data_IF_935923319553
#
_entry.id   IF_935923319553
#
_cell.length_a   1.000
_cell.length_b   1.000
_cell.length_c   1.000
_cell.angle_alpha   90.00
_cell.angle_beta   90.00
_cell.angle_gamma   90.00
#
_symmetry.space_group_name_H-M   'P 1'
#
loop_
_entity.id
_entity.type
_entity.pdbx_description
1 polymer ?
#
# COMPACT_ATOMS: atom_id res chain seq x y z
N UNK A 1 10.24 5.34 -33.18
CA UNK A 1 9.35 5.52 -32.11
C UNK A 1 9.60 7.56 -32.35
N UNK A 2 8.22 8.46 -32.19
CA UNK A 2 8.13 9.28 -31.50
C UNK A 2 8.77 9.71 -30.50
N UNK A 3 10.08 10.26 -30.04
CA UNK A 3 10.27 10.63 -28.45
C UNK A 3 9.11 10.68 -27.75
N UNK A 4 9.17 10.49 -26.71
CA UNK A 4 7.93 10.68 -25.19
C UNK A 4 7.75 12.09 -25.09
N UNK A 5 8.54 12.56 -25.16
CA UNK A 5 8.49 14.28 -25.31
C UNK A 5 7.40 14.68 -26.32
N UNK A 6 7.24 14.38 -27.66
CA UNK A 6 6.46 14.79 -28.90
C UNK A 6 5.08 14.07 -28.57
N UNK A 7 4.87 12.71 -27.91
CA UNK A 7 3.76 12.54 -27.31
C UNK A 7 3.18 12.96 -26.27
N UNK A 8 3.96 13.56 -25.70
CA UNK A 8 3.08 14.32 -24.34
C UNK A 8 2.70 16.05 -25.02
N UNK A 9 3.70 16.28 -25.74
CA UNK A 9 3.35 17.10 -26.44
C UNK A 9 2.06 17.42 -27.08
N UNK A 10 1.93 16.55 -28.26
CA UNK A 10 0.95 15.92 -29.14
C UNK A 10 -0.61 16.35 -28.11
N UNK A 11 -0.44 15.53 -27.10
CA UNK A 11 -1.40 15.44 -26.28
C UNK A 11 -1.64 16.20 -25.43
N UNK A 12 -1.05 17.62 -25.12
CA UNK A 12 -0.61 18.26 -24.46
C UNK A 12 -0.65 18.43 -22.97
N UNK A 13 -0.07 17.09 -22.71
CA UNK A 13 0.20 16.91 -21.60
C UNK A 13 1.74 17.30 -21.22
N UNK A 14 1.21 18.23 -20.10
CA UNK A 14 2.60 18.18 -19.35
C UNK A 14 2.78 17.55 -17.87
N UNK A 15 3.79 16.84 -17.68
CA UNK A 15 4.13 16.10 -16.47
C UNK A 15 3.79 16.98 -15.06
N UNK A 16 3.05 16.29 -14.52
CA UNK A 16 2.64 17.50 -13.23
C UNK A 16 3.55 16.88 -11.84
N UNK A 17 3.91 17.68 -11.53
CA UNK A 17 5.14 17.73 -10.32
C UNK A 17 3.90 17.12 -8.86
N UNK A 18 2.94 18.06 -8.88
CA UNK A 18 2.08 17.78 -7.97
C UNK A 18 1.64 16.61 -7.96
N UNK A 19 0.80 15.88 -9.05
CA UNK A 19 1.08 14.31 -9.23
C UNK A 19 2.60 13.43 -9.01
N UNK A 20 3.17 13.63 -8.95
CA UNK A 20 4.34 12.67 -8.84
C UNK A 20 4.93 12.36 -10.41
N UNK A 21 4.72 12.48 -11.45
CA UNK A 21 4.30 12.21 -12.52
C UNK A 21 5.89 11.62 -13.37
N UNK A 22 6.54 10.42 -12.99
CA UNK A 22 7.41 10.12 -14.07
C UNK A 22 6.83 9.03 -14.72
N UNK A 23 6.79 9.02 -15.81
CA UNK A 23 6.26 8.18 -16.99
C UNK A 23 7.29 7.34 -17.34
N UNK A 24 6.96 5.59 -16.99
CA UNK A 24 8.14 4.53 -17.39
C UNK A 24 8.14 4.47 -19.08
N UNK A 25 9.35 4.34 -19.49
CA UNK A 25 9.33 4.83 -21.41
C UNK A 25 10.21 3.97 -21.91
N UNK A 26 10.63 2.60 -20.63
CA UNK A 26 11.90 1.55 -21.33
C UNK A 26 10.65 0.16 -21.02
N UNK A 27 11.02 -0.15 -22.07
CA UNK A 27 10.01 -1.09 -22.64
C UNK A 27 10.26 -2.54 -22.34
N UNK A 28 11.83 -2.98 -22.09
CA UNK A 28 12.36 -3.84 -21.35
C UNK A 28 12.10 -4.10 -20.02
N UNK A 29 12.04 -3.02 -19.08
CA UNK A 29 12.06 -2.28 -17.58
C UNK A 29 10.15 -2.85 -17.77
N UNK A 30 9.40 -2.55 -18.82
CA UNK A 30 8.45 -2.84 -18.84
C UNK A 30 7.81 -4.05 -18.85
N UNK A 31 8.53 -5.14 -19.62
CA UNK A 31 8.72 -6.14 -19.74
C UNK A 31 8.76 -7.12 -19.21
N UNK A 32 9.59 -6.76 -17.94
CA UNK A 32 10.19 -7.39 -17.02
C UNK A 32 8.94 -7.39 -15.69
N UNK A 33 8.87 -6.17 -15.57
CA UNK A 33 7.65 -6.02 -14.74
C UNK A 33 6.48 -6.96 -14.80
N UNK A 34 6.00 -6.98 -16.12
CA UNK A 34 4.78 -7.43 -16.36
C UNK A 34 5.01 -8.78 -16.40
N UNK A 35 6.02 -9.89 -16.73
CA UNK A 35 6.67 -10.71 -16.65
C UNK A 35 6.79 -11.32 -15.55
N UNK A 36 7.58 -10.21 -14.29
CA UNK A 36 7.42 -10.90 -12.80
C UNK A 36 5.92 -11.21 -12.04
N UNK A 37 4.79 -10.59 -13.42
CA UNK A 37 3.28 -10.40 -12.17
C UNK A 37 3.43 -12.08 -12.55
N UNK A 38 3.73 -12.83 -13.33
CA UNK A 38 3.57 -14.30 -13.46
C UNK A 38 2.16 -14.61 -13.55
N UNK A 39 1.45 -13.55 -14.57
CA UNK A 39 -0.07 -13.71 -14.91
C UNK A 39 -0.19 -14.95 -15.81
N UNK A 40 -1.26 -16.02 -15.06
CA UNK A 40 -1.91 -17.24 -15.30
C UNK A 40 -3.00 -16.66 -15.91
N UNK A 41 -3.75 -17.68 -16.93
CA UNK A 41 -4.68 -18.27 -17.54
C UNK A 41 -5.99 -17.20 -17.11
N UNK A 42 -7.30 -16.46 -17.66
CA UNK A 42 -8.17 -16.06 -16.77
C UNK A 42 -7.87 -14.65 -15.62
N UNK A 43 -6.58 -14.67 -15.59
CA UNK A 43 -6.72 -14.02 -14.11
C UNK A 43 -6.53 -12.36 -14.74
N UNK A 44 -7.06 -11.31 -14.06
CA UNK A 44 -7.55 -9.99 -14.44
C UNK A 44 -6.25 -9.08 -13.73
N UNK A 45 -5.60 -8.08 -14.77
CA UNK A 45 -4.31 -7.19 -14.07
C UNK A 45 -5.81 -5.82 -13.56
N UNK A 46 -4.93 -5.46 -12.18
CA UNK A 46 -4.89 -4.39 -11.65
C UNK A 46 -3.97 -3.62 -12.23
N UNK A 47 -4.22 -2.41 -12.85
CA UNK A 47 -3.04 -1.37 -13.08
C UNK A 47 -3.42 0.17 -11.99
N UNK A 48 -2.20 0.18 -11.76
CA UNK A 48 -2.41 1.64 -10.78
C UNK A 48 -1.57 2.81 -11.44
N UNK A 49 -2.30 3.94 -12.24
CA UNK A 49 -1.34 4.99 -12.76
C UNK A 49 -0.77 4.31 -14.28
N UNK A 50 -1.33 3.87 -14.84
CA UNK A 50 -1.09 3.39 -16.26
C UNK A 50 -0.38 4.47 -16.97
N UNK A 51 -0.07 5.97 -16.86
CA UNK A 51 0.28 6.71 -17.47
C UNK A 51 0.00 6.87 -18.79
N UNK A 52 1.36 6.46 -19.73
CA UNK A 52 1.42 6.77 -21.42
C UNK A 52 0.58 5.77 -21.71
N UNK A 53 0.87 4.12 -20.64
CA UNK A 53 0.10 3.12 -20.80
C UNK A 53 1.09 2.11 -21.35
N UNK A 54 2.41 2.11 -21.23
CA UNK A 54 3.31 1.46 -21.33
C UNK A 54 3.42 -0.37 -21.00
N UNK A 55 2.88 -0.50 -19.56
CA UNK A 55 2.50 -1.45 -18.90
C UNK A 55 1.38 -1.93 -19.07
N UNK A 56 0.34 -1.29 -19.42
CA UNK A 56 -0.92 -1.42 -20.01
C UNK A 56 -1.02 -2.33 -21.25
N UNK A 57 -0.11 -1.98 -22.18
CA UNK A 57 0.21 -2.45 -24.03
C UNK A 57 0.62 -3.50 -23.51
N UNK A 58 1.56 -3.90 -22.45
CA UNK A 58 1.55 -5.94 -22.02
C UNK A 58 1.16 -6.42 -21.54
N UNK A 59 0.61 -5.93 -20.80
CA UNK A 59 -0.67 -6.70 -19.93
C UNK A 59 -1.69 -7.05 -20.20
N UNK A 60 -2.10 -6.14 -21.33
CA UNK A 60 -3.08 -6.93 -22.54
C UNK A 60 -2.69 -8.29 -22.90
N UNK A 61 -1.42 -8.20 -23.60
CA UNK A 61 -0.83 -9.53 -24.05
C UNK A 61 -0.98 -10.04 -23.62
N UNK A 62 -1.51 -10.29 -22.12
CA UNK A 62 -1.06 -11.60 -21.07
C UNK A 62 -2.37 -12.41 -20.21
N UNK A 63 -2.71 -10.87 -19.72
CA UNK A 63 -4.10 -10.97 -18.84
C UNK A 63 -5.49 -11.43 -19.37
N UNK A 64 -6.43 -11.56 -18.62
CA UNK A 64 -7.85 -12.01 -19.33
C UNK A 64 -8.38 -10.62 -19.61
N UNK A 65 -8.20 -9.47 -19.01
CA UNK A 65 -8.82 -8.03 -18.57
C UNK A 65 -7.54 -7.39 -17.76
N UNK A 66 -7.41 -5.84 -18.38
CA UNK A 66 -6.91 -4.99 -17.61
C UNK A 66 -7.83 -4.04 -16.76
N UNK A 67 -7.38 -3.96 -15.68
CA UNK A 67 -8.92 -2.68 -15.01
C UNK A 67 -7.41 -1.55 -15.09
N UNK A 68 -7.46 -0.34 -15.25
CA UNK A 68 -6.65 0.61 -15.09
C UNK A 68 -7.41 2.00 -14.54
N UNK A 69 -6.89 2.24 -13.34
CA UNK A 69 -6.94 3.31 -12.41
C UNK A 69 -6.33 4.71 -12.78
N UNK A 70 -6.74 5.62 -13.31
CA UNK A 70 -5.84 7.09 -13.49
C UNK A 70 -6.56 7.92 -13.21
N UNK A 71 -5.92 8.95 -12.35
CA UNK A 71 -6.65 10.31 -11.51
C UNK A 71 -6.33 11.69 -12.56
N UNK A 72 -5.54 11.24 -13.93
CA UNK A 72 -5.25 12.34 -14.77
C UNK A 72 -6.17 12.32 -15.90
N UNK A 73 -6.85 12.83 -16.19
CA UNK A 73 -8.15 13.22 -17.18
C UNK A 73 -7.51 13.40 -18.30
N UNK A 74 -6.20 13.75 -18.92
CA UNK A 74 -5.85 13.68 -20.28
C UNK A 74 -5.02 12.76 -20.90
N UNK A 75 -4.34 11.79 -19.51
CA UNK A 75 -3.79 10.71 -19.45
C UNK A 75 -5.18 9.64 -19.62
N UNK A 76 -6.47 9.92 -19.16
CA UNK A 76 -7.48 8.82 -19.40
C UNK A 76 -8.10 9.04 -21.07
N UNK A 77 -7.80 10.25 -21.87
CA UNK A 77 -8.37 10.26 -23.17
C UNK A 77 -7.48 9.85 -23.79
N UNK A 78 -5.89 9.54 -23.54
CA UNK A 78 -4.75 9.34 -23.93
C UNK A 78 -5.28 7.80 -24.35
N UNK A 79 -5.10 7.08 -23.10
CA UNK A 79 -5.21 5.59 -23.07
C UNK A 79 -6.80 5.13 -23.61
N UNK A 80 -7.58 5.48 -24.01
CA UNK A 80 -9.03 5.54 -24.13
C UNK A 80 -9.07 5.11 -25.87
N UNK A 81 -8.03 6.37 -26.49
CA UNK A 81 -8.06 6.21 -27.44
C UNK A 81 -6.84 5.00 -28.30
N UNK A 82 -5.94 5.22 -27.30
CA UNK A 82 -5.19 3.67 -27.96
C UNK A 82 -5.48 2.35 -27.46
N UNK A 83 -6.42 2.04 -26.29
CA UNK A 83 -7.21 0.53 -25.95
C UNK A 83 -8.40 0.88 -25.48
N UNK A 84 -9.16 1.77 -25.76
CA UNK A 84 -10.79 1.87 -25.79
C UNK A 84 -11.61 0.82 -26.90
N UNK A 85 -10.96 0.52 -27.78
CA UNK A 85 -11.21 -0.44 -28.84
C UNK A 85 -11.37 -1.95 -28.37
N UNK A 86 -10.62 -2.11 -27.43
CA UNK A 86 -10.33 -3.58 -26.63
C UNK A 86 -11.33 -3.59 -25.71
N UNK A 87 -12.29 -4.83 -25.72
CA UNK A 87 -13.41 -5.31 -24.89
C UNK A 87 -12.78 -5.39 -23.38
N UNK A 88 -11.32 -6.05 -23.41
CA UNK A 88 -10.86 -6.43 -22.34
C UNK A 88 -10.13 -5.36 -21.61
N UNK A 89 -10.29 -3.69 -21.94
CA UNK A 89 -9.49 -3.06 -21.15
C UNK A 89 -10.88 -1.67 -20.70
N UNK A 90 -10.45 -1.89 -19.10
CA UNK A 90 -11.39 -1.36 -18.33
C UNK A 90 -10.61 0.10 -17.95
N UNK A 91 -10.99 1.84 -18.22
CA UNK A 91 -10.29 2.31 -17.33
C UNK A 91 -10.93 3.15 -16.75
N UNK A 92 -10.77 3.48 -15.52
CA UNK A 92 -11.32 4.30 -14.29
C UNK A 92 -10.94 5.51 -14.27
N UNK A 93 -11.36 6.67 -14.54
CA UNK A 93 -10.45 8.25 -14.04
C UNK A 93 -11.04 8.61 -12.65
N UNK A 94 -10.31 7.92 -11.69
CA UNK A 94 -10.72 8.19 -10.22
C UNK A 94 -8.92 8.09 -9.26
N UNK A 95 -9.08 8.89 -8.57
CA UNK A 95 -8.40 8.64 -7.73
C UNK A 95 -7.80 7.32 -6.90
N UNK A 96 -6.89 6.81 -7.14
CA UNK A 96 -7.14 5.27 -6.44
C UNK A 96 -7.02 5.28 -4.98
N UNK A 97 -6.88 6.21 -4.22
CA UNK A 97 -6.92 5.97 -2.72
C UNK A 97 -8.76 5.93 -2.28
N UNK A 98 -9.48 6.47 -3.05
CA UNK A 98 -10.87 6.32 -3.15
C UNK A 98 -11.80 5.45 -3.74
N UNK A 99 -11.08 4.27 -4.30
CA UNK A 99 -11.68 3.55 -5.00
C UNK A 99 -11.39 2.15 -4.04
N UNK A 100 -12.82 1.31 -3.65
CA UNK A 100 -12.79 0.35 -2.87
C UNK A 100 -12.25 -0.69 -4.16
N UNK A 101 -11.08 -1.35 -3.75
CA UNK A 101 -10.42 -2.40 -4.62
C UNK A 101 -10.66 -3.51 -4.32
N UNK A 102 -11.94 -4.16 -2.99
CA UNK A 102 -12.40 -5.04 -2.88
C UNK A 102 -13.49 -5.35 -3.55
N UNK A 103 -14.12 -4.37 -3.66
CA UNK A 103 -15.42 -3.91 -4.30
C UNK A 103 -15.65 -4.01 -6.26
N UNK A 104 -14.63 -3.33 -6.36
CA UNK A 104 -13.80 -3.56 -7.96
C UNK A 104 -13.42 -4.75 -8.41
N UNK A 105 -12.43 -5.89 -7.22
CA UNK A 105 -12.10 -7.50 -7.80
C UNK A 105 -13.19 -8.14 -7.86
N UNK A 106 -14.51 -7.77 -6.96
CA UNK A 106 -15.32 -8.87 -6.90
C UNK A 106 -16.44 -8.65 -8.35
N UNK A 107 -16.74 -7.36 -8.68
CA UNK A 107 -16.95 -6.70 -10.11
C UNK A 107 -15.93 -7.39 -11.41
N UNK A 108 -14.80 -6.93 -11.07
CA UNK A 108 -14.47 -7.46 -12.02
C UNK A 108 -13.16 -8.61 -12.87
N UNK A 109 -13.08 -9.25 -11.30
CA UNK A 109 -12.01 -10.10 -11.54
C UNK A 109 -12.75 -10.90 -10.36
N UNK A 110 -14.00 -12.02 -10.48
CA UNK A 110 -14.05 -12.50 -9.67
C UNK A 110 -13.45 -12.93 -8.15
N UNK A 111 -13.28 -12.08 -7.61
CA UNK A 111 -13.02 -11.14 -6.29
C UNK A 111 -11.99 -11.05 -6.05
N UNK A 112 -10.30 -11.29 -7.22
CA UNK A 112 -8.85 -10.97 -6.83
C UNK A 112 -8.55 -10.24 -8.45
N UNK A 113 -7.47 -9.89 -7.88
CA UNK A 113 -6.34 -9.37 -8.87
C UNK A 113 -4.84 -9.67 -8.81
N UNK A 114 -4.29 -9.21 -9.80
CA UNK A 114 -2.59 -9.78 -10.08
C UNK A 114 -2.91 -7.96 -10.33
N UNK A 115 -2.07 -7.28 -9.38
CA UNK A 115 -1.57 -5.72 -9.45
C UNK A 115 -0.10 -5.60 -10.30
N UNK A 116 0.04 -4.76 -11.24
CA UNK A 116 1.02 -4.20 -11.82
C UNK A 116 0.70 -2.44 -12.02
N UNK A 117 1.98 -2.02 -10.79
CA UNK A 117 1.75 -0.90 -10.74
C UNK A 117 2.99 -0.08 -11.37
N UNK A 118 3.50 0.91 -12.13
CA UNK A 118 4.67 2.04 -11.62
C UNK A 118 4.29 3.26 -10.77
N UNK A 119 3.94 3.07 -9.76
CA UNK A 119 3.38 4.22 -8.70
C UNK A 119 3.82 5.48 -8.58
N UNK A 120 3.06 6.46 -8.56
CA UNK A 120 3.34 7.59 -8.80
C UNK A 120 4.23 8.13 -7.18
N UNK A 121 4.80 8.72 -7.60
CA UNK A 121 6.36 9.00 -5.64
C UNK A 121 5.35 9.35 -4.85
N UNK A 122 4.79 10.97 -5.45
CA UNK A 122 3.61 11.42 -4.29
C UNK A 122 2.71 10.65 -3.75
N UNK A 123 2.01 9.28 -3.71
CA UNK A 123 1.06 8.73 -3.58
C UNK A 123 1.92 7.76 -3.29
N UNK A 124 3.03 6.87 -3.11
CA UNK A 124 3.48 5.48 -3.22
C UNK A 124 3.23 4.86 -1.75
N UNK A 125 3.61 5.82 -0.76
CA UNK A 125 3.16 4.96 0.83
C UNK A 125 1.65 4.84 0.95
N UNK A 126 1.05 5.63 0.47
CA UNK A 126 -0.45 5.18 1.09
C UNK A 126 -1.31 4.83 -0.23
N UNK A 127 -0.75 4.42 -1.38
CA UNK A 127 -1.11 3.57 -2.45
C UNK A 127 -0.94 1.94 -1.71
N UNK A 128 0.31 1.97 -1.19
CA UNK A 128 0.48 0.75 -0.80
C UNK A 128 -0.39 0.23 0.90
N UNK A 129 -0.49 1.08 1.09
CA UNK A 129 -1.27 0.91 2.64
C UNK A 129 -2.98 1.24 2.47
N UNK A 130 -3.22 1.61 1.11
CA UNK A 130 -4.27 1.06 0.60
C UNK A 130 -4.35 0.23 -0.09
N UNK A 131 -3.33 -0.39 -0.74
CA UNK A 131 -3.69 -1.63 -1.43
C UNK A 131 -3.47 -3.35 -0.39
N UNK A 132 -2.65 -3.01 0.86
CA UNK A 132 -2.74 -3.87 1.79
C UNK A 132 -4.48 -4.06 2.80
N UNK A 133 -5.20 -2.64 2.79
CA UNK A 133 -6.24 -3.00 3.29
C UNK A 133 -7.10 -4.07 2.83
N UNK A 134 -7.00 -3.93 1.14
CA UNK A 134 -7.62 -4.82 -0.02
C UNK A 134 -6.63 -6.31 -0.19
N UNK A 135 -6.35 -6.74 0.70
CA UNK A 135 -5.02 -7.85 0.59
C UNK A 135 -5.79 -8.98 0.53
N UNK A 136 -6.88 -9.63 0.81
CA UNK A 136 -7.90 -10.30 0.73
C UNK A 136 -8.52 -10.44 -1.03
N UNK A 137 -8.34 -9.64 -1.70
CA UNK A 137 -8.65 -8.90 -3.32
C UNK A 137 -7.50 -9.08 -3.97
N UNK A 138 -6.27 -9.01 -3.30
CA UNK A 138 -4.92 -8.89 -4.61
C UNK A 138 -4.15 -10.50 -4.28
N UNK A 139 -3.69 -11.54 -5.37
CA UNK A 139 -3.06 -11.96 -5.05
C UNK A 139 -1.78 -11.74 -5.08
N UNK A 140 -0.97 -11.43 -6.15
CA UNK A 140 0.03 -11.03 -5.95
C UNK A 140 0.01 -9.35 -6.41
N UNK A 141 1.62 -8.76 -6.39
CA UNK A 141 1.41 -7.42 -6.65
C UNK A 141 2.49 -7.30 -7.38
N UNK A 142 3.11 -6.37 -8.43
CA UNK A 142 4.74 -6.27 -9.21
C UNK A 142 4.50 -4.83 -9.18
N UNK A 143 5.34 -3.91 -8.59
CA UNK A 143 4.99 -2.45 -8.07
C UNK A 143 6.87 -1.76 -8.21
N UNK A 144 6.75 -0.94 -9.20
CA UNK A 144 8.08 0.19 -9.26
C UNK A 144 7.92 1.43 -8.40
N UNK A 145 8.60 1.40 -7.37
CA UNK A 145 8.93 2.65 -6.66
C UNK A 145 10.20 3.37 -6.32
N UNK A 146 10.36 4.45 -5.52
CA UNK A 146 11.85 5.09 -5.49
C UNK A 146 11.98 3.58 -4.74
N UNK A 147 13.60 3.88 -4.79
CA UNK A 147 14.41 3.21 -3.56
C UNK A 147 14.15 3.47 -2.48
N UNK A 148 14.08 4.84 -2.14
CA UNK A 148 13.72 5.30 -0.36
C UNK A 148 12.81 4.51 -0.15
N UNK A 149 11.25 4.76 -0.93
CA UNK A 149 10.16 4.01 -0.32
C UNK A 149 10.27 2.01 0.18
N UNK A 150 11.05 1.98 -1.02
CA UNK A 150 11.49 0.64 -0.85
C UNK A 150 11.89 -0.03 0.27
N UNK A 151 13.31 1.06 0.67
CA UNK A 151 13.91 0.47 1.89
C UNK A 151 13.20 0.82 3.30
N UNK A 152 11.95 1.44 3.34
CA UNK A 152 11.04 1.19 4.19
C UNK A 152 10.05 -0.15 4.08
N UNK A 153 9.97 -0.89 3.50
CA UNK A 153 9.38 -1.94 3.39
C UNK A 153 10.44 -2.92 3.97
N UNK A 154 11.81 -2.89 3.88
CA UNK A 154 12.35 -4.05 4.12
C UNK A 154 13.58 -3.29 5.91
N UNK A 155 12.54 -1.90 6.54
CA UNK A 155 13.55 -1.67 7.89
C UNK A 155 13.25 -2.41 8.94
N UNK A 156 14.12 -2.89 9.29
CA UNK A 156 14.22 -3.30 10.93
C UNK A 156 13.84 -2.81 11.57
N UNK A 157 13.06 -2.62 13.35
CA UNK A 157 13.02 -1.92 14.35
C UNK A 157 13.51 -1.45 14.51
N UNK A 158 13.88 -0.30 15.10
CA UNK A 158 15.31 0.55 15.41
C UNK A 158 15.95 1.43 13.89
N UNK A 159 15.33 0.94 12.87
CA UNK A 159 16.50 1.64 11.78
C UNK A 159 15.68 2.82 11.39
N UNK A 160 16.29 3.64 10.90
CA UNK A 160 16.18 4.95 10.66
C UNK A 160 14.63 5.10 9.33
N UNK A 161 14.52 4.16 8.50
CA UNK A 161 13.65 3.53 7.51
C UNK A 161 12.37 3.24 8.21
N UNK A 162 12.37 2.67 9.56
CA UNK A 162 11.32 1.97 9.79
C UNK A 162 9.94 2.53 10.79
N UNK A 163 8.91 2.26 9.87
CA UNK A 163 7.42 3.21 10.14
C UNK A 163 6.58 2.13 10.32
N UNK A 164 5.22 3.34 9.77
CA UNK A 164 3.71 2.35 10.16
C UNK A 164 3.57 1.63 8.55
N UNK A 165 4.40 1.86 7.03
CA UNK A 165 4.27 0.84 5.90
C UNK A 165 5.23 -0.01 6.44
N UNK A 166 6.48 -0.03 7.13
CA UNK A 166 7.06 -1.61 7.32
C UNK A 166 6.68 -2.43 8.03
N UNK A 167 5.86 -2.13 8.86
CA UNK A 167 4.80 -3.13 9.71
C UNK A 167 3.91 -3.28 9.18
N UNK A 168 3.01 -2.28 8.55
CA UNK A 168 1.22 -2.85 7.70
C UNK A 168 1.90 -3.67 6.16
N UNK A 169 3.27 -3.61 5.49
CA UNK A 169 3.05 -4.34 4.83
C UNK A 169 4.28 -5.59 4.89
N UNK A 170 4.58 -5.71 5.74
CA UNK A 170 5.00 -7.04 6.40
C UNK A 170 4.13 -8.41 6.83
N UNK A 171 3.30 -7.25 7.61
CA UNK A 171 2.11 -8.10 7.97
C UNK A 171 1.41 -8.88 7.00
N UNK A 172 0.89 -8.53 5.71
CA UNK A 172 -0.15 -8.44 5.07
C UNK A 172 0.70 -8.96 4.00
N UNK A 173 1.76 -8.87 3.92
CA UNK A 173 2.26 -9.75 2.39
C UNK A 173 4.15 -9.93 2.89
N UNK A 174 4.40 -10.85 1.53
CA UNK A 174 6.06 -11.09 1.50
C UNK A 174 6.18 -10.03 0.30
N UNK A 175 7.66 -9.70 0.80
CA UNK A 175 8.23 -8.80 0.34
C UNK A 175 9.61 -9.10 -0.35
N UNK A 176 9.73 -9.00 -2.16
CA UNK A 176 10.87 -9.49 -2.49
C UNK A 176 11.34 -8.42 -3.29
N UNK A 177 12.29 -8.02 -3.46
CA UNK A 177 13.41 -7.25 -4.09
C UNK A 177 13.61 -7.68 -5.68
N UNK A 178 13.17 -7.03 -6.61
CA UNK A 178 13.80 -8.00 -8.37
C UNK A 178 14.80 -7.19 -8.69
N UNK A 179 14.34 -5.92 -8.69
CA UNK A 179 15.76 -5.08 -9.26
C UNK A 179 15.47 -3.62 -9.24
N UNK A 180 17.00 -3.04 -9.37
CA UNK A 180 16.88 -1.75 -9.49
C UNK A 180 16.56 -1.08 -11.05
N UNK A 181 16.38 -0.14 -11.07
CA UNK A 181 15.67 0.82 -12.20
C UNK A 181 16.19 2.37 -12.32
N UNK A 182 17.01 2.39 -13.58
CA UNK A 182 17.75 3.83 -13.66
C UNK A 182 17.05 5.19 -13.91
N UNK A 183 17.66 6.02 -13.16
CA UNK A 183 16.33 7.01 -13.73
C UNK A 183 16.36 7.48 -14.82
N UNK A 184 17.24 6.64 -16.05
CA UNK A 184 17.09 7.24 -17.56
C UNK A 184 15.93 6.66 -17.92
N UNK A 185 15.26 5.41 -17.71
CA UNK A 185 14.09 4.62 -17.85
C UNK A 185 12.91 5.32 -17.97
N UNK A 186 13.12 6.40 -17.34
CA UNK A 186 11.76 7.39 -17.06
C UNK A 186 11.67 8.86 -17.31
N UNK A 187 10.65 9.33 -17.72
CA UNK A 187 10.61 10.53 -18.20
C UNK A 187 9.41 11.67 -17.55
N UNK A 188 9.30 12.47 -17.18
CA UNK A 188 10.98 13.17 -16.31
C UNK A 188 12.18 12.38 -15.91
N UNK A 189 13.04 12.50 -16.14
CA UNK A 189 14.31 11.70 -15.44
C UNK A 189 13.86 12.07 -14.12
N UNK A 190 13.47 10.83 -12.94
CA UNK A 190 14.11 11.24 -11.55
C UNK A 190 15.38 11.78 -10.94
N UNK A 191 15.03 12.23 -9.61
CA UNK A 191 16.37 12.43 -9.28
C UNK A 191 17.09 11.16 -8.87
N UNK A 192 16.31 10.17 -8.26
CA UNK A 192 16.50 9.30 -7.62
C UNK A 192 16.74 7.66 -8.12
N UNK A 193 16.80 7.00 -7.77
CA UNK A 193 16.59 5.42 -8.72
C UNK A 193 15.48 5.25 -8.00
N UNK A 194 14.51 4.01 -8.65
CA UNK A 194 13.75 3.39 -8.56
C UNK A 194 13.84 1.58 -8.05
N UNK A 195 12.92 1.14 -8.06
CA UNK A 195 13.04 -0.23 -7.96
C UNK A 195 11.91 -1.11 -8.18
N UNK A 196 12.09 -2.46 -8.80
CA UNK A 196 10.81 -3.54 -8.95
C UNK A 196 10.68 -4.33 -7.72
N UNK A 197 9.95 -4.36 -6.81
CA UNK A 197 9.32 -5.32 -5.93
C UNK A 197 7.88 -6.27 -6.28
N UNK A 198 8.30 -7.68 -5.74
CA UNK A 198 7.12 -8.28 -5.88
C UNK A 198 6.83 -8.36 -4.59
N UNK A 199 5.24 -8.52 -3.82
CA UNK A 199 4.62 -8.80 -3.33
C UNK A 199 3.78 -9.76 -3.46
N UNK A 200 3.85 -11.04 -2.36
CA UNK A 200 2.96 -11.89 -2.03
C UNK A 200 2.10 -11.92 -1.05
N UNK A 201 0.71 -11.64 -1.05
CA UNK A 201 -0.51 -11.76 -0.72
C UNK A 201 -0.99 -12.56 -0.36
N UNK A 202 -1.27 -13.92 -0.61
CA UNK A 202 -1.24 -15.47 -0.63
C UNK A 202 -0.92 -15.86 0.83
N UNK A 203 0.30 -15.60 1.43
CA UNK A 203 0.88 -15.99 2.30
C UNK A 203 0.01 -15.90 3.44
N UNK A 204 -0.32 -16.87 4.59
CA UNK A 204 -0.23 -16.68 5.82
C UNK A 204 -0.31 -15.42 6.77
N UNK A 205 -0.89 -14.76 7.55
CA UNK A 205 -0.06 -13.60 8.29
C UNK A 205 0.95 -13.98 8.97
N UNK A 206 1.97 -13.72 9.01
CA UNK A 206 3.49 -13.53 10.02
C UNK A 206 2.54 -13.66 11.50
N UNK A 207 2.17 -13.11 11.87
CA UNK A 207 1.02 -12.84 13.15
C UNK A 207 -0.26 -12.90 13.37
N UNK A 208 -0.81 -13.31 14.53
CA UNK A 208 -2.71 -13.47 14.42
C UNK A 208 -2.70 -11.88 14.87
N UNK A 209 -3.66 -11.60 14.79
CA UNK A 209 -4.45 -10.62 14.62
C UNK A 209 -5.97 -10.24 14.62
N UNK A 210 -6.85 -10.02 16.17
CA UNK A 210 -7.97 -10.27 16.03
C UNK A 210 -8.80 -8.78 15.22
N UNK A 211 -8.61 -7.95 14.76
CA UNK A 211 -8.95 -6.93 14.68
C UNK A 211 -7.85 -6.19 13.50
N UNK A 212 -7.87 -6.36 12.24
CA UNK A 212 -6.92 -5.64 11.22
C UNK A 212 -6.88 -4.16 11.41
N UNK A 213 -8.21 -3.31 11.44
CA UNK A 213 -8.73 -2.08 11.74
C UNK A 213 -7.72 -1.26 12.64
N UNK A 214 -8.49 -2.02 14.04
CA UNK A 214 -7.46 -1.64 15.30
C UNK A 214 -6.25 -1.89 15.49
N UNK A 215 -5.58 -2.99 14.43
CA UNK A 215 -4.07 -2.74 14.57
C UNK A 215 -3.68 -1.96 13.73
N UNK A 216 -4.06 -1.40 12.64
CA UNK A 216 -3.90 -0.25 11.67
C UNK A 216 -3.53 0.72 12.46
N UNK A 217 -5.00 0.86 13.55
CA UNK A 217 -4.85 2.48 13.94
C UNK A 217 -3.94 2.37 14.88
N UNK A 218 -3.49 1.48 15.95
CA UNK A 218 -2.30 1.27 16.72
C UNK A 218 -1.20 1.41 16.12
N UNK A 219 -0.76 0.69 14.70
CA UNK A 219 0.61 1.07 14.53
C UNK A 219 0.88 2.19 13.81
N UNK A 220 -0.17 3.17 13.44
CA UNK A 220 -0.29 4.34 12.82
C UNK A 220 -0.34 5.50 13.65
N UNK A 221 -1.07 5.29 15.12
CA UNK A 221 -0.80 6.32 15.88
C UNK A 221 0.30 6.18 16.86
N UNK A 222 0.79 4.88 17.31
CA UNK A 222 2.31 4.60 18.12
C UNK A 222 3.56 4.87 16.94
N UNK A 223 3.68 5.15 15.75
CA UNK A 223 4.69 5.04 14.79
C UNK A 223 4.66 6.95 14.34
N UNK A 224 3.40 7.45 14.68
CA UNK A 224 3.23 9.26 13.99
C UNK A 224 4.00 9.84 14.76
N UNK A 225 4.75 9.75 16.20
CA UNK A 225 5.29 10.72 16.83
C UNK A 225 6.77 9.77 17.18
N UNK A 226 8.05 9.34 15.98
CA UNK A 226 9.18 8.79 16.42
C UNK A 226 9.83 9.45 17.71
N UNK A 227 9.53 11.13 18.35
CA UNK A 227 10.75 10.71 19.58
C UNK A 227 9.69 11.06 20.54
N UNK A 228 8.47 10.38 20.56
CA UNK A 228 7.55 10.37 22.04
C UNK A 228 7.72 8.66 22.52
N UNK A 229 7.65 8.41 23.89
CA UNK A 229 7.16 6.96 23.93
C UNK A 229 6.17 6.75 23.21
N UNK A 230 5.62 5.21 23.26
CA UNK A 230 5.00 4.35 22.50
C UNK A 230 3.43 4.78 23.34
N UNK A 231 3.25 5.24 25.03
CA UNK A 231 2.93 5.21 25.45
C UNK A 231 1.87 6.66 25.72
N UNK A 232 2.76 7.90 24.91
CA UNK A 232 2.25 9.12 25.21
C UNK A 232 1.69 9.00 23.61
N UNK A 233 1.81 8.01 22.33
CA UNK A 233 0.62 8.33 20.67
C UNK A 233 -0.09 7.59 21.40
N UNK A 234 -0.33 5.97 21.64
CA UNK A 234 -1.32 4.98 22.02
C UNK A 234 -2.54 6.16 22.87
N UNK A 235 -2.18 6.22 23.71
CA UNK A 235 -3.02 6.77 25.20
C UNK A 235 -4.34 8.14 24.48
N UNK A 236 -3.62 8.79 23.72
CA UNK A 236 -4.63 9.55 23.41
C UNK A 236 -5.19 9.68 22.28
N UNK A 237 -4.71 8.46 21.33
CA UNK A 237 -5.77 7.63 19.92
C UNK A 237 -6.14 7.18 20.28
N UNK A 238 -6.62 6.35 21.49
CA UNK A 238 -7.57 5.27 22.11
C UNK A 238 -7.93 6.16 22.85
N UNK A 239 -7.88 7.38 23.64
CA UNK A 239 -9.06 7.75 24.54
C UNK A 239 -8.51 6.93 26.18
N UNK A 240 -7.44 6.37 26.16
CA UNK A 240 -6.96 6.02 27.48
C UNK A 240 -6.97 6.26 28.42
N UNK A 241 -7.16 5.66 29.89
CA UNK A 241 -6.97 6.49 30.98
C UNK A 241 -5.38 5.75 31.19
N UNK A 242 -4.53 6.21 32.29
CA UNK A 242 -3.12 6.33 32.75
C UNK A 242 -3.48 4.78 33.88
N UNK A 243 -4.11 4.35 33.93
CA UNK A 243 -4.89 2.63 34.50
C UNK A 243 -4.89 2.00 33.07
N UNK A 244 -5.54 2.57 32.54
CA UNK A 244 -5.76 1.49 31.35
C UNK A 244 -4.50 0.94 30.72
N UNK A 245 -3.65 2.18 30.40
CA UNK A 245 -2.19 1.80 29.73
C UNK A 245 -1.22 0.80 30.68
N UNK A 246 -1.61 1.27 32.13
CA UNK A 246 -0.67 0.24 32.98
C UNK A 246 -0.75 -1.44 33.01
N UNK A 247 -2.56 -1.16 32.56
CA UNK A 247 -2.99 -2.94 32.46
C UNK A 247 -2.34 -2.81 30.87
N UNK A 248 -2.78 -2.41 30.38
CA UNK A 248 -2.09 -2.87 28.87
C UNK A 248 -0.81 -3.19 28.31
N UNK A 249 0.31 -2.99 29.00
CA UNK A 249 1.76 -2.69 29.40
C UNK A 249 1.62 -4.26 30.66
N UNK A 250 1.20 -4.49 31.60
CA UNK A 250 1.26 -5.37 32.15
C UNK A 250 0.62 -6.71 31.68
N UNK A 251 -0.44 -6.47 30.80
CA UNK A 251 -1.12 -7.99 30.10
C UNK A 251 -0.22 -8.19 28.99
N UNK A 252 0.42 -7.20 28.09
CA UNK A 252 0.80 -7.61 26.76
C UNK A 252 2.26 -7.79 27.30
N UNK A 253 2.77 -7.71 28.58
CA UNK A 253 4.51 -7.66 28.47
C UNK A 253 5.06 -6.99 27.81
N UNK A 254 4.17 -5.63 27.55
CA UNK A 254 5.30 -4.88 26.69
C UNK A 254 5.99 -3.36 27.55
N UNK A 255 7.09 -2.71 27.31
CA UNK A 255 7.14 -1.56 27.82
C UNK A 255 6.94 -0.49 27.04
N UNK A 256 5.60 0.02 27.49
CA UNK A 256 5.45 1.67 26.26
C UNK A 256 6.01 2.62 26.33
N UNK A 257 6.89 2.58 27.69
CA UNK A 257 8.22 3.95 27.67
C UNK A 257 9.20 3.66 26.32
N UNK A 258 9.08 2.35 25.96
CA UNK A 258 10.38 2.52 24.59
C UNK A 258 9.22 3.35 23.47
N UNK A 259 10.29 3.68 22.75
CA UNK A 259 9.90 4.17 21.62
C UNK A 259 9.01 3.71 20.78
N UNK A 260 8.12 3.31 19.83
CA UNK A 260 7.39 2.18 18.98
C UNK A 260 8.01 1.90 17.96
N UNK A 261 9.02 2.80 17.40
CA UNK A 261 9.90 2.13 16.62
C UNK A 261 10.66 1.38 16.32
N UNK A 262 10.90 0.58 17.67
CA UNK A 262 11.60 -0.35 18.64
C UNK A 262 11.03 -1.36 18.22
N UNK A 263 9.61 -1.31 17.96
CA UNK A 263 8.61 -3.18 18.58
C UNK A 263 8.69 -3.83 16.94
N UNK A 264 8.22 -4.87 17.65
CA UNK A 264 9.17 -6.18 16.47
C UNK A 264 7.20 -5.63 15.89
N UNK A 265 6.75 -6.49 14.93
CA UNK A 265 5.35 -6.75 14.20
C UNK A 265 4.51 -8.08 15.40
N UNK A 266 5.31 -8.94 16.05
CA UNK A 266 4.90 -9.60 16.62
C UNK A 266 4.46 -8.87 18.04
N UNK A 267 5.42 -7.36 19.07
CA UNK A 267 4.81 -6.66 19.43
C UNK A 267 3.65 -6.20 19.11
N UNK A 268 3.80 -5.24 18.16
CA UNK A 268 2.55 -4.75 17.69
C UNK A 268 1.30 -5.50 17.97
N UNK A 269 0.83 -6.95 17.13
CA UNK A 269 0.13 -7.67 17.52
C UNK A 269 -0.31 -8.34 18.77
N UNK A 270 0.52 -8.46 19.28
CA UNK A 270 0.36 -8.56 20.83
C UNK A 270 -0.53 -7.38 21.63
N UNK A 271 0.11 -6.36 21.44
CA UNK A 271 -0.85 -5.12 21.78
C UNK A 271 -1.90 -4.51 21.29
N UNK A 272 -2.00 -5.07 19.77
CA UNK A 272 -3.68 -4.62 19.22
C UNK A 272 -4.63 -5.85 19.79
N UNK A 273 -3.58 -7.07 19.97
CA UNK A 273 -5.01 -7.90 20.39
C UNK A 273 -5.47 -7.44 22.16
N UNK A 274 -4.45 -7.56 22.98
CA UNK A 274 -4.67 -6.79 24.33
C UNK A 274 -5.23 -5.84 24.23
N UNK A 275 -4.90 -4.90 23.61
CA UNK A 275 -5.82 -3.47 23.47
C UNK A 275 -7.39 -3.60 23.24
N UNK A 276 -7.60 -4.41 22.50
CA UNK A 276 -8.82 -5.12 22.53
C UNK A 276 -10.01 -5.67 23.65
N UNK A 277 -9.23 -6.32 24.11
CA UNK A 277 -9.60 -6.81 25.57
C UNK A 277 -10.34 -5.17 26.51
N UNK A 278 -8.68 -4.42 26.60
CA UNK A 278 -9.18 -3.80 27.79
C UNK A 278 -10.26 -2.82 27.63
N UNK A 279 -10.16 -2.67 26.13
CA UNK A 279 -11.25 -1.47 25.86
C UNK A 279 -12.70 -2.29 25.90
N UNK A 280 -13.16 -3.53 25.22
CA UNK A 280 -14.37 -4.53 25.93
C UNK A 280 -14.44 -4.38 27.44
N UNK A 281 -13.35 -4.55 28.19
CA UNK A 281 -13.47 -4.60 30.04
C UNK A 281 -14.00 -2.95 30.44
N UNK A 282 -13.53 -2.37 29.99
CA UNK A 282 -13.85 -0.56 30.07
C UNK A 282 -15.16 -0.23 30.29
N UNK A 283 -16.07 -1.24 29.62
CA UNK A 283 -17.59 -1.29 29.17
C UNK A 283 -18.82 -1.76 30.26
N UNK A 284 -17.94 -2.82 31.05
CA UNK A 284 -18.69 -3.91 31.81
C UNK A 284 -18.82 -3.35 33.45
N UNK A 285 -18.24 -1.88 33.30
CA UNK A 285 -18.73 -1.29 34.83
C UNK A 285 -19.36 -0.50 35.17
N UNK A 286 -20.74 -0.94 35.62
CA UNK A 286 -22.16 -0.30 36.50
C UNK A 286 -21.72 -0.73 37.58
N UNK A 287 -21.06 0.04 38.08
CA UNK A 287 -20.82 0.46 39.84
C UNK A 287 -22.12 0.25 39.92
N UNK A 288 -22.74 -0.33 40.97
CA UNK A 288 -24.35 -0.61 41.66
C UNK A 288 -24.19 1.06 42.80
N UNK A 289 -24.99 1.54 43.07
CA UNK A 289 -24.82 2.78 43.85
C UNK A 289 -24.69 2.41 45.52
N UNK A 290 -23.58 2.68 45.86
CA UNK A 290 -23.14 2.47 47.29
C UNK A 290 -24.72 2.61 48.27
N UNK A 291 -25.45 1.66 48.80
CA UNK A 291 -26.42 1.61 49.83
C UNK A 291 -25.95 2.32 51.00
N UNK A 292 -26.51 3.25 51.26
CA UNK A 292 -26.14 4.03 52.58
C UNK A 292 -26.59 2.99 53.76
N UNK A 293 -26.21 2.94 55.01
CA UNK A 293 -26.23 2.26 56.31
C UNK A 293 -25.66 3.63 57.43
#
# INVERSE_FOLDING_TARGET
MKSVSQMLKACGIRPSRRLGQSFLTDERIASRVVGAAELREGEVALEIGPGLGILTEQLLERASKVVAIEIDERLCNLLSSRFGGDDRFILLNKDVLSVDVGRLAEAEAGGRFVVVAALPYSISSPALLHMMRAKRSIDRAVIILQREVGARLWARPGEKSYGTLSVIVRYAATVNTLFPIAPHSFYPQPRVESVAIHLDLQCAPAVHVDDEERFRALVASALSQRRKMARNAIRPAFGLSASQIRVLEHRSGIDLSRRAETFSLDEFACLANTLGEVLCSGHSSTVPPDGQS
#
